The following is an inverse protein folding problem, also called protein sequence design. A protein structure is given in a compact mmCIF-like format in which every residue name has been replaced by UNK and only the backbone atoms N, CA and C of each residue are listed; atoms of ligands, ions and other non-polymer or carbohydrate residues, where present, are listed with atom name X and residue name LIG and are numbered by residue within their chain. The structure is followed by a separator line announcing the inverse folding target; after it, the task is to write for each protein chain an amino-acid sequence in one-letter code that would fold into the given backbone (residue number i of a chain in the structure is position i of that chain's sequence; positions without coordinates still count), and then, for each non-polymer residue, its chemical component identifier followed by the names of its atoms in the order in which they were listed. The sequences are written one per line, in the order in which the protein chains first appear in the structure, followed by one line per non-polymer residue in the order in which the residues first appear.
data_IF_804055562354
#
_entry.id   IF_804055562354
#
_cell.length_a   1.000
_cell.length_b   1.000
_cell.length_c   1.000
_cell.angle_alpha   90.00
_cell.angle_beta   90.00
_cell.angle_gamma   90.00
#
_symmetry.space_group_name_H-M   'P 1'
#
loop_
_entity.id
_entity.type
_entity.pdbx_description
1 polymer ?
#
# COMPACT_ATOMS: atom_id res chain seq x y z
N UNK A 1 10.14 26.90 22.77
CA UNK A 1 10.08 25.83 23.36
C UNK A 1 9.75 24.44 22.58
N UNK A 2 8.96 24.53 21.89
CA UNK A 2 8.14 23.89 20.62
C UNK A 2 9.11 23.80 19.52
N UNK A 3 9.92 24.09 19.32
CA UNK A 3 10.68 23.85 17.62
C UNK A 3 12.07 22.99 18.01
N UNK A 4 12.27 22.72 19.11
CA UNK A 4 13.87 22.00 19.00
C UNK A 4 13.27 20.33 19.27
N UNK A 5 11.83 20.20 19.77
CA UNK A 5 11.32 18.31 19.84
C UNK A 5 11.59 17.92 18.86
N UNK A 6 10.60 19.03 17.43
CA UNK A 6 10.72 17.95 16.43
C UNK A 6 11.90 17.27 15.65
N UNK A 7 12.90 17.67 15.67
CA UNK A 7 14.30 17.07 15.02
C UNK A 7 14.68 15.82 15.98
N UNK A 8 14.77 15.72 17.07
CA UNK A 8 15.57 14.57 17.95
C UNK A 8 14.28 13.89 17.91
N UNK A 9 12.74 14.46 18.27
CA UNK A 9 11.97 12.90 18.13
C UNK A 9 11.97 12.23 16.86
N UNK A 10 11.74 13.04 15.56
CA UNK A 10 11.64 12.42 13.90
C UNK A 10 13.18 11.58 14.10
N UNK A 11 14.48 12.16 14.25
CA UNK A 11 15.45 11.12 14.58
C UNK A 11 15.38 10.24 15.13
N UNK A 12 15.14 9.89 16.71
CA UNK A 12 14.85 8.79 16.96
C UNK A 12 13.54 7.88 16.83
N UNK A 13 12.74 8.42 16.39
CA UNK A 13 11.63 7.01 15.82
C UNK A 13 12.04 7.07 14.46
N UNK A 14 12.97 7.30 13.63
CA UNK A 14 13.48 6.93 12.42
C UNK A 14 14.53 5.92 12.84
N UNK A 15 15.15 6.23 13.87
CA UNK A 15 16.45 5.12 14.09
C UNK A 15 15.63 3.63 14.55
N UNK A 16 14.54 4.15 15.39
CA UNK A 16 13.69 2.78 16.17
C UNK A 16 13.25 1.90 14.68
N UNK A 17 12.35 2.64 14.12
CA UNK A 17 11.81 1.96 12.71
C UNK A 17 12.80 1.20 11.98
N UNK A 18 14.12 1.96 11.77
CA UNK A 18 14.87 1.23 11.11
C UNK A 18 15.73 0.08 11.91
N UNK A 19 15.78 0.29 12.96
CA UNK A 19 15.84 -0.79 13.57
C UNK A 19 15.00 -2.35 13.87
N UNK A 20 13.70 -2.34 13.43
CA UNK A 20 13.10 -2.62 13.59
C UNK A 20 12.76 -3.48 11.64
N UNK A 21 13.11 -2.31 11.19
CA UNK A 21 13.12 -3.14 9.58
C UNK A 21 14.21 -3.90 9.81
N UNK A 22 15.58 -3.80 10.21
CA UNK A 22 16.84 -4.62 9.84
C UNK A 22 16.87 -6.15 10.80
N UNK A 23 15.56 -6.01 11.75
CA UNK A 23 15.18 -7.07 12.17
C UNK A 23 14.03 -7.79 11.97
N UNK A 24 13.84 -8.19 10.99
CA UNK A 24 12.36 -8.73 10.93
C UNK A 24 11.79 -9.89 11.78
N UNK A 25 12.81 -10.61 12.37
CA UNK A 25 12.42 -11.67 13.68
C UNK A 25 12.02 -10.68 15.34
N UNK A 26 12.85 -9.54 15.21
CA UNK A 26 12.30 -9.01 16.58
C UNK A 26 10.70 -8.42 16.13
N UNK A 27 10.81 -7.49 14.90
CA UNK A 27 9.64 -7.18 14.67
C UNK A 27 8.24 -7.87 14.51
N UNK A 28 8.67 -9.16 14.14
CA UNK A 28 7.29 -10.06 14.07
C UNK A 28 6.97 -10.45 15.47
N UNK A 29 8.42 -10.59 16.66
CA UNK A 29 8.07 -10.88 17.71
C UNK A 29 6.89 -9.40 18.58
N UNK A 30 7.47 -8.17 18.34
CA UNK A 30 6.70 -6.80 19.29
C UNK A 30 5.43 -6.92 18.68
N UNK A 31 5.15 -7.34 17.11
CA UNK A 31 3.92 -7.39 16.78
C UNK A 31 2.80 -8.08 16.94
N UNK A 32 3.34 -9.54 17.64
CA UNK A 32 2.59 -10.89 18.50
C UNK A 32 2.70 -10.67 19.69
N UNK A 33 3.53 -10.40 20.08
CA UNK A 33 3.75 -10.59 21.31
C UNK A 33 3.02 -9.45 22.43
N UNK A 34 3.68 -8.10 22.08
CA UNK A 34 3.48 -7.21 22.71
C UNK A 34 2.16 -6.47 22.81
N UNK A 35 0.94 -7.19 21.71
CA UNK A 35 -0.62 -6.68 22.36
C UNK A 35 -0.98 -8.01 22.95
N UNK A 36 -0.52 -9.05 23.13
CA UNK A 36 -1.18 -10.19 24.40
C UNK A 36 -0.14 -10.02 25.66
N UNK A 37 0.79 -9.33 25.58
CA UNK A 37 1.43 -8.54 26.89
C UNK A 37 0.66 -7.20 27.54
N UNK A 38 -0.30 -6.44 26.32
CA UNK A 38 -0.53 -4.85 26.62
C UNK A 38 -2.24 -5.59 27.34
N UNK A 39 -2.80 -6.77 26.51
CA UNK A 39 -4.12 -7.18 27.45
C UNK A 39 -4.23 -7.76 28.34
N UNK A 40 -2.84 -8.87 28.18
CA UNK A 40 -3.25 -9.39 29.77
C UNK A 40 -2.47 -8.84 30.88
N UNK A 41 -1.89 -7.35 30.89
CA UNK A 41 -1.66 -6.31 31.78
C UNK A 41 -2.60 -5.37 32.48
N UNK A 42 -3.76 -5.37 30.87
CA UNK A 42 -4.89 -4.54 31.44
C UNK A 42 -5.92 -5.19 32.06
N UNK A 43 -6.05 -6.55 31.58
CA UNK A 43 -7.27 -7.34 32.56
C UNK A 43 -6.22 -7.96 33.66
N UNK A 44 -5.39 -7.99 34.21
CA UNK A 44 -4.50 -8.01 35.65
C UNK A 44 -5.04 -6.96 36.41
N UNK A 45 -4.80 -5.49 35.91
CA UNK A 45 -5.26 -3.91 36.68
C UNK A 45 -7.00 -4.56 36.85
N UNK A 46 -7.72 -4.98 35.86
CA UNK A 46 -9.23 -4.80 36.03
C UNK A 46 -9.53 -6.03 37.12
N UNK A 47 -9.26 -6.54 36.77
CA UNK A 47 -9.22 -8.27 37.99
C UNK A 47 -8.57 -7.87 39.12
N UNK A 48 -7.94 -7.28 39.83
CA UNK A 48 -6.90 -7.54 40.95
C UNK A 48 -6.23 -6.16 40.99
N UNK A 49 -6.90 -5.27 40.50
CA UNK A 49 -6.73 -3.91 40.74
C UNK A 49 -6.84 -3.19 42.24
N UNK A 50 -7.51 -3.32 42.95
CA UNK A 50 -8.31 -3.20 43.88
C UNK A 50 -7.67 -4.06 45.38
N UNK A 51 -7.08 -4.78 45.29
CA UNK A 51 -6.11 -6.00 45.98
C UNK A 51 -4.98 -5.71 45.85
N UNK A 52 -4.30 -4.64 44.80
CA UNK A 52 -3.01 -3.90 44.76
C UNK A 52 -2.45 -2.57 45.56
N UNK A 53 -1.47 -2.75 45.90
CA UNK A 53 -1.01 -1.05 46.42
C UNK A 53 -1.03 -0.02 45.27
N UNK A 54 -1.30 0.89 45.41
CA UNK A 54 -1.13 2.00 44.64
C UNK A 54 -0.15 2.29 43.52
N UNK A 55 1.05 2.20 44.15
CA UNK A 55 2.32 2.23 43.05
C UNK A 55 2.49 0.88 42.08
N UNK A 56 2.40 -0.49 42.74
CA UNK A 56 2.10 -1.22 41.74
C UNK A 56 0.60 -1.20 40.48
N UNK A 57 -0.22 -0.61 40.76
CA UNK A 57 -1.23 -0.18 39.71
C UNK A 57 -0.66 0.83 38.53
N UNK A 58 -0.01 1.83 39.25
CA UNK A 58 0.88 2.91 38.53
C UNK A 58 1.72 1.89 37.69
N UNK A 59 2.70 0.54 37.88
CA UNK A 59 3.64 0.46 37.43
C UNK A 59 3.04 -0.52 36.31
N UNK A 60 1.79 -0.94 36.63
CA UNK A 60 1.14 -1.73 35.41
C UNK A 60 0.87 -1.28 34.43
N UNK A 61 0.19 -0.14 34.87
CA UNK A 61 -0.06 0.65 33.84
C UNK A 61 0.59 1.87 32.86
N UNK A 62 1.53 2.09 33.58
CA UNK A 62 3.11 2.60 32.71
C UNK A 62 3.61 1.15 31.86
N UNK A 63 3.50 -0.02 31.98
CA UNK A 63 3.81 -1.03 31.20
C UNK A 63 2.38 -1.72 30.21
N UNK A 64 1.36 -1.03 30.21
CA UNK A 64 0.55 -1.00 29.30
C UNK A 64 0.84 -0.41 28.06
N UNK A 65 0.52 1.25 28.66
CA UNK A 65 1.22 1.88 27.21
C UNK A 65 2.32 1.74 27.15
N UNK A 66 2.97 1.49 27.28
CA UNK A 66 4.61 1.25 26.98
C UNK A 66 4.60 -0.02 25.66
N UNK A 67 3.80 -0.78 26.06
CA UNK A 67 3.69 -2.23 24.89
C UNK A 67 2.73 -1.92 24.14
N UNK A 68 1.45 -0.70 24.36
CA UNK A 68 0.91 0.08 23.16
C UNK A 68 1.47 0.66 22.22
N UNK A 69 2.28 1.92 22.81
CA UNK A 69 3.46 2.33 22.03
C UNK A 69 4.49 1.40 21.00
N UNK A 70 4.99 0.34 21.65
CA UNK A 70 5.46 -0.55 20.86
C UNK A 70 4.58 -1.34 19.58
N UNK A 71 3.56 -1.85 20.17
CA UNK A 71 2.65 -2.32 19.08
C UNK A 71 2.32 -1.23 18.11
N UNK A 72 2.21 -0.15 18.26
CA UNK A 72 1.80 0.99 17.57
C UNK A 72 3.03 1.68 16.45
N UNK A 73 4.14 1.25 16.93
CA UNK A 73 5.46 1.25 15.89
C UNK A 73 5.43 -0.03 15.18
N UNK A 74 5.59 -1.19 15.75
CA UNK A 74 5.29 -2.10 14.83
C UNK A 74 4.87 -2.29 14.11
N UNK A 75 2.85 -2.17 14.05
CA UNK A 75 2.13 -1.69 13.84
C UNK A 75 2.91 -0.87 11.89
N UNK A 76 3.61 0.39 12.48
CA UNK A 76 3.92 1.34 11.45
C UNK A 76 4.97 0.17 10.71
N UNK A 77 6.14 -0.26 11.51
CA UNK A 77 6.83 -0.81 10.84
C UNK A 77 6.02 -1.99 9.81
N UNK A 78 5.25 -2.63 10.43
CA UNK A 78 4.55 -3.48 9.29
C UNK A 78 3.72 -3.25 8.16
N UNK A 79 3.51 -2.04 7.57
CA UNK A 79 3.78 -1.61 6.33
C UNK A 79 5.32 -1.48 5.60
N UNK A 80 5.50 -2.08 5.02
CA UNK A 80 6.98 -2.16 4.22
C UNK A 80 6.80 -0.77 3.50
N UNK A 81 6.03 0.20 4.03
CA UNK A 81 6.19 1.65 3.65
C UNK A 81 7.12 2.23 3.35
N UNK A 82 8.18 2.30 4.56
CA UNK A 82 9.59 3.37 3.98
C UNK A 82 10.50 2.41 3.59
N UNK A 83 10.05 1.33 3.12
CA UNK A 83 10.82 0.75 1.95
C UNK A 83 10.52 0.18 0.75
N UNK A 84 9.01 0.17 0.39
CA UNK A 84 8.59 0.25 -0.81
C UNK A 84 8.18 1.91 -1.48
N UNK A 85 8.34 3.28 0.01
CA UNK A 85 8.47 4.25 -0.62
C UNK A 85 9.80 4.60 -0.97
N UNK A 86 11.23 4.47 -0.35
CA UNK A 86 11.93 4.49 -1.30
C UNK A 86 12.37 4.36 -2.79
N UNK A 87 12.62 2.87 -2.50
CA UNK A 87 12.22 1.94 -4.08
C UNK A 87 11.15 2.74 -5.05
N UNK A 88 9.92 3.25 -4.68
CA UNK A 88 8.97 3.87 -5.38
C UNK A 88 9.43 5.38 -5.93
N UNK A 89 9.60 5.71 -4.79
CA UNK A 89 10.70 7.60 -5.03
C UNK A 89 11.31 7.71 -5.97
N UNK A 90 12.21 6.31 -5.79
CA UNK A 90 13.55 5.66 -6.52
C UNK A 90 12.94 5.17 -8.38
N UNK A 91 12.05 4.51 -8.57
CA UNK A 91 11.48 4.34 -9.76
C UNK A 91 10.63 5.76 -10.19
N UNK A 92 9.78 6.20 -9.44
CA UNK A 92 9.17 7.72 -9.80
C UNK A 92 10.48 8.39 -10.15
N UNK A 93 11.35 8.49 -9.66
CA UNK A 93 12.86 9.64 -10.00
C UNK A 93 13.03 8.95 -11.59
N UNK A 94 13.34 8.12 -11.47
CA UNK A 94 13.64 7.50 -12.58
C UNK A 94 13.20 7.75 -13.59
N UNK A 95 11.60 7.22 -13.73
CA UNK A 95 11.24 7.59 -14.77
C UNK A 95 10.33 8.85 -15.18
N UNK A 96 10.67 10.07 -13.86
CA UNK A 96 11.10 11.41 -14.13
C UNK A 96 12.42 11.61 -15.35
N UNK A 97 13.05 11.41 -14.68
CA UNK A 97 15.02 11.71 -15.43
C UNK A 97 14.55 11.36 -16.76
N UNK A 98 13.20 10.21 -17.11
CA UNK A 98 13.47 9.63 -18.23
C UNK A 98 12.46 10.67 -19.15
N UNK A 99 11.77 11.26 -18.84
CA UNK A 99 10.30 11.98 -19.10
C UNK A 99 11.39 13.05 -19.17
N UNK A 100 12.08 13.91 -18.69
CA UNK A 100 13.11 15.22 -18.88
C UNK A 100 13.71 15.05 -19.67
N UNK A 101 14.68 13.85 -20.09
CA UNK A 101 15.34 13.57 -21.05
C UNK A 101 14.87 13.05 -22.36
N UNK A 102 13.38 12.65 -22.55
CA UNK A 102 12.34 12.86 -24.08
C UNK A 102 11.65 14.21 -23.93
N UNK A 103 11.95 15.04 -23.13
CA UNK A 103 11.62 16.59 -23.21
C UNK A 103 12.56 16.95 -23.91
N UNK A 104 13.45 17.37 -23.58
CA UNK A 104 14.39 17.91 -23.99
C UNK A 104 14.67 18.24 -25.69
N UNK A 105 14.69 16.51 -25.85
CA UNK A 105 14.21 15.61 -27.49
C UNK A 105 13.29 15.94 -28.09
N UNK A 106 11.92 16.62 -28.03
CA UNK A 106 11.10 16.99 -28.08
C UNK A 106 11.43 18.56 -28.43
N UNK A 107 12.61 18.50 -29.47
CA UNK A 107 12.83 19.79 -30.40
C UNK A 107 12.62 19.73 -31.95
N UNK A 108 11.73 18.31 -31.98
CA UNK A 108 11.56 17.59 -33.30
C UNK A 108 9.95 17.23 -33.48
N UNK A 109 9.11 17.46 -34.22
CA UNK A 109 7.45 16.72 -34.10
C UNK A 109 7.42 15.49 -34.60
N UNK A 110 8.21 14.67 -34.04
CA UNK A 110 8.25 13.06 -34.18
C UNK A 110 6.96 12.63 -33.23
N UNK A 111 6.06 12.38 -33.96
CA UNK A 111 4.90 11.69 -33.37
C UNK A 111 5.23 10.07 -32.17
N UNK A 112 7.13 9.84 -32.57
CA UNK A 112 7.62 8.41 -32.02
C UNK A 112 7.55 9.24 -30.64
N UNK A 113 8.36 10.29 -30.54
CA UNK A 113 9.02 11.03 -29.18
C UNK A 113 7.60 11.62 -28.71
N UNK A 114 6.46 11.88 -28.99
CA UNK A 114 5.28 11.89 -28.43
C UNK A 114 4.42 10.75 -27.74
N UNK A 115 4.80 9.38 -28.11
CA UNK A 115 4.54 8.35 -28.28
C UNK A 115 5.32 7.78 -26.49
N UNK A 116 6.69 8.30 -26.78
CA UNK A 116 7.32 7.41 -25.78
C UNK A 116 7.13 8.08 -24.54
N UNK A 117 6.41 9.56 -24.48
CA UNK A 117 6.13 11.02 -23.60
C UNK A 117 5.05 9.82 -23.27
N UNK A 118 4.25 9.28 -23.79
CA UNK A 118 3.23 9.21 -23.08
C UNK A 118 2.99 7.48 -22.80
N UNK A 119 3.94 6.45 -23.13
CA UNK A 119 4.25 5.11 -22.22
C UNK A 119 5.13 5.46 -21.25
N UNK A 120 6.24 6.66 -20.97
CA UNK A 120 6.83 6.62 -19.54
C UNK A 120 5.98 7.27 -18.66
N UNK A 121 4.69 7.89 -19.15
CA UNK A 121 3.22 8.24 -17.93
C UNK A 121 2.33 7.16 -17.68
N UNK A 122 2.32 6.30 -18.71
CA UNK A 122 1.44 5.19 -18.18
C UNK A 122 2.08 4.70 -17.60
N UNK A 123 3.72 4.28 -17.54
CA UNK A 123 4.63 3.18 -16.51
C UNK A 123 4.58 3.76 -15.34
N UNK A 124 4.70 5.24 -15.26
CA UNK A 124 4.43 6.19 -13.73
C UNK A 124 2.68 5.48 -13.12
N UNK A 125 2.20 5.92 -14.15
CA UNK A 125 0.85 5.61 -13.09
C UNK A 125 0.74 4.30 -12.63
N UNK A 126 0.73 3.06 -13.50
CA UNK A 126 1.20 2.02 -13.22
C UNK A 126 2.02 1.84 -12.34
N UNK A 127 2.70 1.94 -11.79
CA UNK A 127 4.04 1.79 -11.05
C UNK A 127 3.15 2.22 -9.54
N UNK A 128 2.74 3.62 -9.87
CA UNK A 128 1.79 4.16 -8.47
C UNK A 128 0.54 3.14 -8.37
N UNK A 129 -0.23 2.68 -8.81
CA UNK A 129 -1.42 1.94 -8.93
C UNK A 129 -1.03 0.31 -8.32
N UNK A 130 0.31 -0.14 -8.78
CA UNK A 130 1.03 -1.32 -8.33
C UNK A 130 1.06 -1.27 -6.47
N UNK A 131 1.88 -0.15 -6.26
CA UNK A 131 2.57 0.16 -4.80
C UNK A 131 0.96 0.56 -3.82
N UNK A 132 -0.04 1.05 -4.44
CA UNK A 132 -1.07 1.25 -3.71
C UNK A 132 -1.82 0.01 -3.51
N UNK A 133 -2.04 -0.86 -4.54
CA UNK A 133 -2.92 -2.40 -4.23
C UNK A 133 -1.72 -3.49 -3.31
N UNK A 134 -0.66 -3.37 -3.58
CA UNK A 134 0.22 -3.94 -2.61
C UNK A 134 -0.11 -3.58 -0.94
N UNK A 135 -0.23 -2.34 -0.77
CA UNK A 135 0.13 -1.58 0.19
C UNK A 135 -1.78 -1.96 1.00
N UNK A 136 -3.06 -1.52 0.18
CA UNK A 136 -4.36 -1.68 0.33
C UNK A 136 -4.53 -2.97 0.66
N UNK A 137 -4.00 -3.98 0.31
CA UNK A 137 -3.90 -5.13 0.16
C UNK A 137 -3.38 -5.96 1.63
N UNK A 138 -1.98 -5.50 2.16
CA UNK A 138 -1.40 -6.15 3.83
C UNK A 138 -2.38 -5.23 4.59
N UNK A 139 -2.65 -4.40 4.46
CA UNK A 139 -3.83 -3.13 5.22
C UNK A 139 -4.79 -3.50 5.40
N UNK A 140 -5.67 -4.42 4.35
CA UNK A 140 -6.98 -5.00 4.28
C UNK A 140 -6.80 -6.77 5.32
N UNK A 141 -5.50 -7.19 5.05
CA UNK A 141 -5.05 -8.60 6.10
C UNK A 141 -5.28 -8.15 7.25
N UNK A 142 -4.37 -7.36 7.65
CA UNK A 142 -3.95 -6.46 9.00
C UNK A 142 -5.26 -6.32 9.73
N UNK A 143 -6.22 -5.56 9.00
CA UNK A 143 -7.49 -5.11 10.12
C UNK A 143 -8.82 -6.71 9.57
N UNK A 144 -8.36 -7.28 9.23
CA UNK A 144 -9.13 -8.52 9.04
C UNK A 144 -8.69 -8.94 10.65
N UNK A 145 -7.36 -9.29 10.59
CA UNK A 145 -7.26 -10.03 11.50
C UNK A 145 -7.27 -9.77 13.21
N UNK A 146 -6.69 -8.31 13.22
CA UNK A 146 -6.93 -7.56 14.30
C UNK A 146 -8.62 -7.43 14.74
N UNK A 147 -9.48 -7.40 13.90
CA UNK A 147 -10.92 -7.03 13.89
C UNK A 147 -11.73 -8.49 14.18
N UNK A 148 -10.64 -9.67 13.78
CA UNK A 148 -11.70 -11.07 14.15
C UNK A 148 -10.45 -11.44 15.72
N UNK A 149 -9.26 -10.63 16.00
CA UNK A 149 -9.24 -10.91 17.49
C UNK A 149 -9.82 -10.38 18.40
N UNK A 150 -10.16 -9.02 18.08
CA UNK A 150 -11.00 -8.19 18.92
C UNK A 150 -12.74 -8.63 19.45
N UNK A 151 -13.20 -8.69 18.32
CA UNK A 151 -14.22 -10.17 18.29
C UNK A 151 -14.36 -10.93 19.28
N UNK A 152 -13.08 -11.94 18.93
CA UNK A 152 -13.35 -12.99 19.49
C UNK A 152 -13.11 -12.73 21.33
N UNK A 153 -12.00 -11.70 21.49
CA UNK A 153 -11.25 -11.17 22.80
C UNK A 153 -12.74 -10.81 23.70
N UNK A 154 -13.40 -9.95 22.85
CA UNK A 154 -15.11 -9.36 23.29
C UNK A 154 -16.18 -10.42 23.93
N UNK A 155 -16.15 -11.38 23.10
CA UNK A 155 -16.85 -12.48 23.50
C UNK A 155 -16.54 -13.14 24.58
N UNK A 156 -14.74 -13.35 24.60
CA UNK A 156 -14.44 -14.01 25.86
C UNK A 156 -14.80 -13.89 26.90
N UNK A 157 -14.42 -11.75 27.30
CA UNK A 157 -14.37 -11.49 28.28
C UNK A 157 -15.97 -11.34 28.81
N UNK A 158 -17.23 -11.28 27.77
CA UNK A 158 -18.01 -11.70 28.34
C UNK A 158 -18.97 -12.86 29.25
N UNK A 159 -18.18 -14.34 28.77
CA UNK A 159 -18.78 -15.23 28.94
C UNK A 159 -17.86 -15.96 30.30
N UNK A 160 -16.24 -15.21 30.56
CA UNK A 160 -15.27 -16.38 31.21
C UNK A 160 -15.17 -14.90 32.23
N UNK A 161 -15.68 -13.52 32.61
CA UNK A 161 -15.49 -12.92 33.60
C UNK A 161 -16.79 -13.90 34.92
N UNK A 162 -16.37 -13.64 35.91
CA UNK A 162 -17.40 -13.67 37.01
C UNK A 162 -18.31 -12.94 36.93
N UNK A 163 -17.92 -11.37 36.94
CA UNK A 163 -19.15 -10.64 36.51
C UNK A 163 -19.45 -10.18 35.06
N UNK A 164 -19.74 -10.42 34.43
CA UNK A 164 -20.17 -9.92 33.06
C UNK A 164 -20.68 -8.90 32.74
N UNK A 165 -19.48 -7.67 31.78
CA UNK A 165 -19.90 -6.36 32.07
C UNK A 165 -19.80 -6.09 30.36
N UNK A 166 -21.48 -6.44 30.34
CA UNK A 166 -22.30 -6.52 28.93
C UNK A 166 -21.75 -4.66 28.30
N UNK A 167 -21.21 -3.88 28.82
CA UNK A 167 -20.57 -2.34 28.06
C UNK A 167 -19.68 -2.74 27.85
N UNK A 168 -18.49 -3.39 28.28
CA UNK A 168 -17.34 -4.36 27.90
C UNK A 168 -17.14 -4.71 26.80
N UNK A 169 -18.67 -5.83 26.64
CA UNK A 169 -18.49 -6.59 25.06
C UNK A 169 -19.06 -6.10 24.15
N UNK A 170 -19.89 -5.36 24.43
CA UNK A 170 -20.59 -3.86 23.69
C UNK A 170 -19.69 -3.13 22.74
N UNK A 171 -18.88 -2.72 23.53
CA UNK A 171 -17.38 -1.98 23.35
C UNK A 171 -16.72 -2.65 22.47
N UNK A 172 -16.01 -3.80 22.51
CA UNK A 172 -15.55 -4.45 22.09
C UNK A 172 -16.11 -4.87 20.54
N UNK A 173 -17.18 -5.43 20.48
CA UNK A 173 -18.18 -5.89 19.51
C UNK A 173 -18.07 -5.05 18.41
N UNK A 174 -18.78 -3.52 18.82
CA UNK A 174 -18.45 -2.53 18.26
C UNK A 174 -17.07 -2.23 17.58
N UNK A 175 -16.09 -1.99 18.37
CA UNK A 175 -14.79 -2.07 17.81
C UNK A 175 -14.25 -2.71 16.90
N UNK A 176 -14.67 -3.82 16.89
CA UNK A 176 -14.26 -5.40 16.22
C UNK A 176 -15.13 -5.04 14.64
N UNK A 177 -16.13 -4.53 14.91
CA UNK A 177 -16.68 -4.72 13.55
C UNK A 177 -16.57 -3.21 12.95
N UNK A 178 -16.15 -1.80 13.30
CA UNK A 178 -15.51 -1.23 12.87
C UNK A 178 -13.92 -1.34 11.92
N UNK A 179 -13.26 -2.12 12.90
CA UNK A 179 -11.80 -2.35 12.29
C UNK A 179 -12.30 -3.64 10.95
N UNK A 180 -12.89 -4.36 10.77
CA UNK A 180 -13.57 -5.01 9.87
C UNK A 180 -13.86 -4.34 8.81
N UNK A 181 -15.37 -3.37 8.45
CA UNK A 181 -15.35 -1.95 8.10
C UNK A 181 -14.43 -1.34 7.63
N UNK A 182 -13.10 -1.37 8.18
CA UNK A 182 -11.66 -0.45 7.58
C UNK A 182 -10.84 -1.53 6.57
N UNK A 183 -11.11 -2.81 7.30
CA UNK A 183 -10.39 -3.99 6.31
C UNK A 183 -11.19 -4.41 4.87
N UNK A 184 -12.69 -3.74 5.14
CA UNK A 184 -13.34 -4.05 3.71
C UNK A 184 -13.23 -2.82 2.37
N UNK A 185 -13.16 -1.80 3.30
CA UNK A 185 -12.81 -0.38 2.44
C UNK A 185 -11.30 -0.82 1.86
N UNK A 186 -10.18 -1.52 2.41
CA UNK A 186 -9.22 -1.22 1.77
C UNK A 186 -9.04 -2.32 0.91
N UNK A 187 -9.92 -3.55 0.68
CA UNK A 187 -10.09 -4.56 -0.49
C UNK A 187 -11.01 -3.87 -1.32
N UNK A 188 -11.72 -2.91 -1.06
CA UNK A 188 -12.41 -1.71 -2.35
C UNK A 188 -11.39 -1.34 -3.08
N UNK A 189 -10.39 -0.38 -2.39
CA UNK A 189 -9.40 0.04 -2.93
C UNK A 189 -8.31 -1.06 -3.72
N UNK A 190 -8.12 -1.76 -3.08
CA UNK A 190 -7.16 -2.93 -3.86
C UNK A 190 -7.69 -3.21 -4.98
N UNK A 191 -8.96 -3.72 -5.12
CA UNK A 191 -9.92 -4.21 -6.36
C UNK A 191 -10.77 -2.84 -7.38
N UNK A 192 -10.48 -1.77 -6.74
CA UNK A 192 -9.96 -0.74 -7.85
C UNK A 192 -8.62 -0.46 -8.62
N UNK A 193 -7.54 -0.72 -7.68
CA UNK A 193 -6.64 -0.07 -8.13
C UNK A 193 -6.11 -1.33 -9.13
N UNK A 194 -6.54 -2.89 -8.85
CA UNK A 194 -6.12 -3.92 -9.73
C UNK A 194 -6.64 -3.46 -10.75
N UNK A 195 -8.10 -3.02 -10.81
CA UNK A 195 -8.68 -2.81 -12.61
C UNK A 195 -8.23 -1.58 -12.68
N UNK A 196 -7.68 -0.90 -12.62
CA UNK A 196 -6.75 -0.02 -13.19
C UNK A 196 -5.33 0.25 -13.44
N UNK A 197 -4.71 -1.15 -12.84
CA UNK A 197 -3.45 -1.85 -13.38
C UNK A 197 -3.78 -2.33 -14.27
N UNK A 198 -4.95 -3.15 -14.55
CA UNK A 198 -5.24 -4.22 -15.15
C UNK A 198 -5.15 -2.83 -17.22
N UNK A 199 -6.26 -1.80 -16.69
CA UNK A 199 -6.41 -1.13 -17.67
C UNK A 199 -5.36 -0.25 -18.61
N UNK A 200 -4.05 0.18 -17.41
CA UNK A 200 -3.24 0.55 -17.89
C UNK A 200 -1.87 -0.22 -18.31
N UNK A 201 -1.85 -1.62 -18.27
CA UNK A 201 -1.49 -2.71 -18.68
C UNK A 201 -1.47 -2.73 -19.85
N UNK A 202 -3.00 -2.97 -20.47
CA UNK A 202 -3.78 -3.01 -21.89
C UNK A 202 -3.70 -1.86 -22.62
N UNK A 203 -3.48 -0.72 -22.01
CA UNK A 203 -3.24 0.95 -22.84
C UNK A 203 -1.76 0.88 -23.28
N UNK A 204 -0.92 0.26 -22.31
CA UNK A 204 0.92 0.47 -22.65
C UNK A 204 1.05 -0.42 -23.62
N UNK A 205 0.43 -1.64 -23.21
CA UNK A 205 0.60 -2.71 -24.60
C UNK A 205 -0.05 -2.17 -26.07
N UNK A 206 -1.26 -1.80 -25.81
CA UNK A 206 -2.01 -1.01 -27.16
C UNK A 206 -1.19 -0.05 -27.87
N UNK A 207 -0.48 1.01 -27.11
CA UNK A 207 0.97 2.11 -27.35
C UNK A 207 2.10 1.47 -28.18
N UNK A 208 2.71 0.29 -27.23
CA UNK A 208 3.85 -0.20 -28.06
C UNK A 208 3.29 -0.79 -29.46
N UNK A 209 2.17 -1.79 -29.23
CA UNK A 209 1.49 -2.50 -30.38
C UNK A 209 2.01 -1.45 -31.97
N UNK A 210 1.54 0.06 -31.40
CA UNK A 210 1.14 1.06 -32.79
C UNK A 210 2.50 1.48 -33.04
N UNK A 211 3.45 1.71 -32.11
CA UNK A 211 4.95 1.87 -32.36
C UNK A 211 5.39 0.90 -33.31
N UNK A 212 5.92 -0.44 -32.91
CA UNK A 212 6.34 -1.48 -33.55
C UNK A 212 5.63 -1.26 -35.25
N UNK A 213 4.13 -1.46 -35.17
CA UNK A 213 4.10 -1.25 -36.54
C UNK A 213 4.07 0.24 -37.48
N UNK A 214 4.38 1.13 -36.70
CA UNK A 214 5.27 2.24 -37.17
C UNK A 214 6.36 2.17 -37.28
N UNK A 215 7.49 1.42 -36.91
CA UNK A 215 8.25 1.15 -37.12
C UNK A 215 8.69 0.13 -38.09
N UNK A 216 8.03 -0.89 -38.29
CA UNK A 216 7.25 -1.52 -39.30
C UNK A 216 7.14 -1.27 -40.75
N UNK A 217 6.06 -0.09 -40.78
CA UNK A 217 5.53 0.28 -42.11
C UNK A 217 7.60 1.38 -42.33
N UNK A 218 8.14 2.02 -41.17
CA UNK A 218 9.31 2.49 -41.95
C UNK A 218 10.19 2.19 -42.07
N UNK A 219 10.18 0.89 -42.00
CA UNK A 219 11.12 -0.51 -42.22
C UNK A 219 11.13 -0.99 -43.76
N UNK A 220 10.17 -0.81 -43.97
CA UNK A 220 9.61 -1.26 -45.54
C UNK A 220 10.38 -0.59 -46.61
N UNK A 221 11.28 -1.43 -47.42
CA UNK A 221 11.89 -0.55 -48.54
C UNK A 221 11.21 0.04 -49.33
N UNK A 222 11.39 1.41 -49.82
CA UNK A 222 10.74 2.07 -50.97
C UNK A 222 10.72 1.09 -52.12
N UNK A 223 11.69 0.17 -52.76
CA UNK A 223 11.64 -0.87 -53.84
C UNK A 223 10.81 -1.59 -53.72
N UNK A 224 10.27 -1.82 -52.51
CA UNK A 224 8.96 -3.02 -52.63
C UNK A 224 7.95 -2.52 -52.95
N UNK A 225 7.04 -2.85 -54.14
CA UNK A 225 6.30 -3.21 -55.12
C UNK A 225 4.78 -2.81 -54.23
N UNK A 226 4.90 -3.94 -53.09
CA UNK A 226 3.75 -4.12 -51.58
C UNK A 226 3.54 -3.32 -50.75
N UNK A 227 4.85 -1.93 -50.62
CA UNK A 227 4.72 -1.00 -49.20
C UNK A 227 3.50 -0.43 -49.31
N UNK A 228 2.82 0.51 -50.21
CA UNK A 228 1.76 0.85 -49.65
C UNK A 228 0.69 -0.26 -49.53
N UNK A 229 0.64 -1.37 -49.93
CA UNK A 229 -0.32 -2.50 -49.78
C UNK A 229 -0.18 -2.54 -48.38
N UNK A 230 0.80 -2.64 -47.92
CA UNK A 230 1.51 -3.29 -46.16
C UNK A 230 0.54 -2.15 -45.49
N UNK A 231 1.25 -0.91 -45.95
CA UNK A 231 1.31 0.15 -44.75
C UNK A 231 -0.41 0.60 -44.93
N UNK A 232 -1.28 0.59 -45.87
CA UNK A 232 -2.52 0.94 -45.83
C UNK A 232 -3.09 -1.05 -45.02
N UNK A 233 -2.89 -1.61 -45.21
CA UNK A 233 -3.91 -2.79 -43.97
C UNK A 233 -3.08 -2.82 -42.62
N UNK A 234 -1.80 -2.16 -41.99
CA UNK A 234 -1.38 -1.85 -41.18
C UNK A 234 -2.65 -0.48 -40.66
N UNK A 235 -2.26 0.36 -41.14
CA UNK A 235 -3.19 1.67 -40.85
C UNK A 235 -4.71 1.20 -40.24
N UNK A 236 -5.33 0.09 -41.24
CA UNK A 236 -7.09 0.03 -41.30
C UNK A 236 -6.60 -0.93 -40.20
N UNK A 237 -5.78 -1.65 -40.23
CA UNK A 237 -5.92 -2.64 -38.74
C UNK A 237 -5.84 -1.52 -37.46
N UNK A 238 -5.07 -0.89 -37.28
CA UNK A 238 -4.48 0.39 -36.01
C UNK A 238 -5.98 0.98 -35.85
N UNK A 239 -6.96 1.19 -37.11
CA UNK A 239 -7.92 2.21 -37.08
C UNK A 239 -9.13 1.13 -36.31
N UNK A 240 -8.96 -0.20 -36.73
CA UNK A 240 -10.27 -0.84 -36.67
C UNK A 240 -10.47 -1.66 -34.99
N UNK A 241 -9.46 -1.68 -34.46
CA UNK A 241 -8.77 -1.92 -33.14
C UNK A 241 -8.93 -0.68 -31.90
N UNK A 242 -8.58 0.40 -32.78
CA UNK A 242 -9.13 1.98 -31.32
C UNK A 242 -10.93 1.72 -31.64
N UNK A 243 -11.22 0.97 -32.83
CA UNK A 243 -13.30 0.95 -32.84
C UNK A 243 -13.61 -0.17 -31.98
N UNK A 244 -12.70 -1.40 -31.92
CA UNK A 244 -13.08 -2.24 -31.12
C UNK A 244 -12.96 -2.02 -29.48
N UNK A 245 -12.42 -1.21 -28.74
CA UNK A 245 -11.85 -0.53 -27.66
C UNK A 245 -12.49 0.44 -26.90
N UNK A 246 -13.92 0.84 -27.84
CA UNK A 246 -14.60 1.98 -27.63
C UNK A 246 -15.81 1.62 -26.89
N UNK A 247 -16.19 -0.12 -27.51
CA UNK A 247 -17.26 -0.75 -27.24
C UNK A 247 -17.40 -1.41 -25.93
N UNK A 248 -16.56 -1.28 -25.13
CA UNK A 248 -16.13 -2.48 -24.24
C UNK A 248 -15.80 -2.10 -22.61
#
# INVERSE_FOLDING_TARGET
MFSLIDPIITETLKGIIEYFKKHQTIRNYSFFVSPLICTTCCIILNFYGDNFIEPIQVLLGALAVTFFILTSLALISLGDFKTNTEILANNLNDIKQEREKLIEKIGDDSVTNMARLTLNRMDEYYTINLDQAKTSYQWSIASIIIGLITLVTGIWLLFFMEKPNVTMGIISGASGILVEFIGACNIYIYNKSLSQLNLYFRQLATVQDTMLAVELCEKVSDENPKKIEITEKIILNLINRTRTSEDS
#
